data_IF_481566308123
#
_entry.id   IF_481566308123
#
_cell.length_a   1.000
_cell.length_b   1.000
_cell.length_c   1.000
_cell.angle_alpha   90.00
_cell.angle_beta   90.00
_cell.angle_gamma   90.00
#
_symmetry.space_group_name_H-M   'P 1'
#
loop_
_entity.id
_entity.type
_entity.pdbx_description
1 polymer ?
#
# COMPACT_ATOMS: atom_id res chain seq x y z
N UNK A 1 47.62 43.70 3.16
CA UNK A 1 45.99 44.32 2.79
C UNK A 1 45.27 43.11 1.98
N UNK A 2 44.52 42.29 3.48
CA UNK A 2 43.24 41.92 2.99
C UNK A 2 42.46 42.02 1.72
N UNK A 3 42.15 40.75 1.63
CA UNK A 3 40.51 39.92 2.09
C UNK A 3 40.75 38.87 1.96
N UNK A 4 39.88 37.96 3.05
CA UNK A 4 39.21 37.08 2.80
C UNK A 4 37.86 37.20 2.31
N UNK A 5 37.13 36.36 1.23
CA UNK A 5 35.77 35.60 1.28
C UNK A 5 36.02 34.17 1.17
N UNK A 6 36.02 33.17 1.68
CA UNK A 6 34.49 32.69 2.05
C UNK A 6 33.22 32.46 0.94
N UNK A 7 33.55 31.46 0.51
CA UNK A 7 32.10 31.12 -0.36
C UNK A 7 31.96 29.83 0.42
N UNK A 8 30.86 30.43 1.21
CA UNK A 8 29.82 29.65 1.90
C UNK A 8 29.07 28.92 1.08
N UNK A 9 29.46 27.34 1.37
CA UNK A 9 28.24 26.52 1.29
C UNK A 9 26.59 27.19 0.82
N UNK A 10 27.01 25.99 -0.48
CA UNK A 10 25.73 26.01 -0.70
C UNK A 10 25.35 23.93 -0.83
N UNK A 11 25.56 23.45 -0.05
CA UNK A 11 24.38 22.18 0.80
C UNK A 11 23.01 22.63 -0.10
N UNK A 12 22.70 22.15 -0.99
CA UNK A 12 21.51 21.44 -1.65
C UNK A 12 20.88 20.92 -0.52
N UNK A 13 20.55 21.06 0.84
CA UNK A 13 19.23 19.53 2.44
C UNK A 13 18.51 19.07 0.83
N UNK A 14 18.61 18.55 0.31
CA UNK A 14 18.00 17.35 0.18
C UNK A 14 17.10 17.65 1.08
N UNK A 15 16.01 18.22 0.75
CA UNK A 15 14.47 18.28 1.56
C UNK A 15 13.50 17.48 0.88
N UNK A 16 13.99 16.56 0.80
CA UNK A 16 12.77 15.12 0.63
C UNK A 16 11.75 14.98 1.39
N UNK A 17 11.19 15.86 2.14
CA UNK A 17 9.86 16.13 2.71
C UNK A 17 9.29 14.66 1.84
N UNK A 18 8.93 13.92 2.49
CA UNK A 18 8.41 12.89 1.54
C UNK A 18 7.10 12.81 3.12
N UNK A 19 6.29 13.83 3.60
CA UNK A 19 5.69 12.96 4.96
C UNK A 19 4.74 12.53 4.57
N UNK A 20 4.70 11.40 4.26
CA UNK A 20 3.73 10.12 4.12
C UNK A 20 3.94 9.31 5.95
N UNK A 21 2.74 9.39 5.97
CA UNK A 21 3.00 8.29 7.45
C UNK A 21 3.95 7.38 7.57
N UNK A 22 4.81 7.34 8.33
CA UNK A 22 5.91 6.43 8.37
C UNK A 22 5.70 5.02 7.80
N UNK A 23 6.35 4.28 7.01
CA UNK A 23 5.86 3.34 6.38
C UNK A 23 5.80 2.10 7.77
N UNK A 24 6.38 2.29 8.33
CA UNK A 24 5.94 0.96 9.51
C UNK A 24 4.42 1.53 10.35
N UNK A 25 4.23 2.73 10.10
CA UNK A 25 2.97 2.83 11.02
C UNK A 25 1.53 2.61 10.11
N UNK A 26 2.06 2.66 8.65
CA UNK A 26 0.82 2.21 7.63
C UNK A 26 0.87 0.72 7.97
N UNK A 27 2.06 0.30 7.69
CA UNK A 27 2.25 -1.26 7.84
C UNK A 27 1.26 -1.58 9.25
N UNK A 28 1.67 -1.33 10.33
CA UNK A 28 1.17 -1.29 11.50
C UNK A 28 -0.65 -1.51 11.55
N UNK A 29 -0.65 -0.06 10.60
CA UNK A 29 -2.26 -0.01 10.47
C UNK A 29 -2.98 -1.26 9.81
N UNK A 30 -2.20 -1.30 8.29
CA UNK A 30 -2.88 -2.92 7.38
C UNK A 30 -2.78 -4.22 7.92
N UNK A 31 -2.04 -4.67 9.01
CA UNK A 31 -1.70 -5.66 9.64
C UNK A 31 -2.53 -5.63 10.85
N UNK A 32 -3.56 -4.66 11.72
CA UNK A 32 -4.68 -4.70 12.16
C UNK A 32 -5.74 -4.86 12.17
N UNK A 33 -5.96 -4.66 10.96
CA UNK A 33 -7.25 -4.63 10.54
C UNK A 33 -7.95 -5.74 9.49
N UNK A 34 -8.66 -6.47 10.71
CA UNK A 34 -9.19 -7.73 9.88
C UNK A 34 -10.90 -7.25 9.39
N UNK A 35 -11.92 -8.36 8.95
CA UNK A 35 -12.69 -8.34 8.73
C UNK A 35 -13.32 -7.32 7.65
N UNK A 36 -14.36 -6.63 7.69
CA UNK A 36 -15.16 -5.82 6.56
C UNK A 36 -14.54 -4.63 6.18
N UNK A 37 -13.28 -4.20 6.60
CA UNK A 37 -12.52 -3.22 6.23
C UNK A 37 -11.12 -3.28 5.89
N UNK A 38 -10.61 -4.52 6.04
CA UNK A 38 -9.36 -4.53 5.76
C UNK A 38 -8.87 -4.05 5.04
N UNK A 39 -7.58 -3.88 5.19
CA UNK A 39 -6.78 -3.06 3.97
C UNK A 39 -5.87 -3.96 3.47
N UNK A 40 -5.93 -3.42 1.77
CA UNK A 40 -5.49 -4.38 1.11
C UNK A 40 -3.53 -4.71 1.19
N UNK A 41 -2.97 -5.19 1.05
CA UNK A 41 -1.60 -5.77 0.73
C UNK A 41 -1.12 -6.04 -0.31
N UNK A 42 -0.09 -5.25 -0.82
CA UNK A 42 0.87 -5.97 -2.05
C UNK A 42 2.31 -7.13 -1.66
N UNK A 43 2.27 -7.96 -1.92
CA UNK A 43 3.25 -8.86 -1.69
C UNK A 43 3.85 -9.42 -3.21
N UNK A 44 5.04 -9.33 -2.63
CA UNK A 44 5.57 -10.52 -3.97
C UNK A 44 5.83 -11.61 -3.75
N UNK A 45 5.52 -12.63 -4.50
CA UNK A 45 5.71 -14.86 -4.51
C UNK A 45 6.42 -14.93 -4.88
N UNK A 46 6.86 -16.32 -4.42
CA UNK A 46 7.88 -16.86 -5.24
C UNK A 46 8.16 -17.24 -6.48
N UNK A 47 7.03 -17.34 -7.02
CA UNK A 47 6.85 -17.85 -8.78
C UNK A 47 7.55 -15.91 -9.42
N UNK A 48 7.64 -14.77 -8.72
CA UNK A 48 8.07 -13.35 -8.94
C UNK A 48 7.50 -12.65 -8.81
N UNK A 49 5.83 -13.09 -8.92
CA UNK A 49 5.27 -12.16 -9.40
C UNK A 49 4.78 -11.46 -8.19
N UNK A 50 4.16 -10.21 -8.62
CA UNK A 50 3.47 -8.90 -7.81
C UNK A 50 1.81 -9.63 -7.41
N UNK A 51 1.56 -9.33 -6.52
CA UNK A 51 -0.08 -9.88 -5.81
C UNK A 51 -1.00 -9.12 -5.31
N UNK A 52 -1.74 -8.72 -4.89
CA UNK A 52 -2.77 -7.85 -4.03
C UNK A 52 -3.44 -8.80 -3.38
N UNK A 53 -3.73 -8.84 -2.46
CA UNK A 53 -4.74 -9.60 -1.25
C UNK A 53 -5.52 -8.74 -0.11
N UNK A 54 -6.47 -8.68 0.26
CA UNK A 54 -6.94 -8.59 1.74
C UNK A 54 -6.47 -8.93 2.88
N UNK A 55 -5.86 -8.07 3.83
CA UNK A 55 -5.14 -8.85 4.80
C UNK A 55 -5.61 -9.74 6.24
N UNK A 56 -7.15 -9.75 5.33
CA UNK A 56 -8.38 -10.53 6.15
C UNK A 56 -8.00 -11.91 5.60
N UNK A 57 -7.68 -12.27 3.88
CA UNK A 57 -7.55 -12.88 3.13
C UNK A 57 -6.33 -14.07 3.30
N UNK A 58 -5.30 -12.73 3.60
CA UNK A 58 -3.95 -13.23 3.73
C UNK A 58 -3.72 -13.60 5.42
N UNK A 59 -4.49 -13.03 6.66
CA UNK A 59 -4.89 -13.60 7.66
C UNK A 59 -4.98 -14.81 7.38
N UNK A 60 -6.31 -15.36 6.92
CA UNK A 60 -6.92 -16.59 6.67
C UNK A 60 -5.75 -17.79 6.49
N UNK A 61 -5.04 -16.87 5.02
CA UNK A 61 -4.13 -18.62 4.57
C UNK A 61 -3.49 -18.90 5.31
N UNK A 62 -2.35 -17.88 6.08
CA UNK A 62 -1.76 -18.82 6.94
C UNK A 62 -2.45 -18.85 8.20
N UNK A 63 -3.60 -18.73 8.79
CA UNK A 63 -4.05 -19.55 9.49
C UNK A 63 -4.11 -20.84 9.49
N UNK A 64 -5.12 -21.03 8.53
CA UNK A 64 -5.17 -22.28 7.78
C UNK A 64 -3.77 -22.88 7.35
N UNK A 65 -3.04 -22.58 6.69
CA UNK A 65 -1.58 -23.02 6.27
C UNK A 65 -0.96 -23.75 7.67
N UNK A 66 -0.36 -22.47 8.43
CA UNK A 66 0.45 -22.49 9.44
C UNK A 66 0.39 -22.72 10.96
N UNK A 67 -0.89 -22.76 11.22
CA UNK A 67 -1.56 -22.31 12.37
C UNK A 67 -1.33 -21.11 13.16
N UNK A 68 -1.16 -19.96 12.22
CA UNK A 68 -0.72 -18.82 13.13
C UNK A 68 -2.00 -18.13 13.69
N UNK A 69 -1.70 -17.38 15.07
CA UNK A 69 -2.87 -16.58 15.65
C UNK A 69 -2.28 -15.30 15.07
N UNK A 70 -3.32 -14.26 15.12
CA UNK A 70 -3.46 -12.88 15.08
C UNK A 70 -2.15 -12.26 15.02
N UNK A 71 -0.62 -12.12 16.24
CA UNK A 71 0.18 -11.96 16.90
C UNK A 71 1.15 -12.16 16.39
N UNK A 72 1.05 -13.86 16.04
CA UNK A 72 2.36 -14.42 15.19
C UNK A 72 2.26 -13.99 13.28
N UNK A 73 1.01 -13.89 13.15
CA UNK A 73 0.60 -13.55 11.91
C UNK A 73 1.24 -11.54 11.39
N UNK A 74 0.96 -10.92 12.54
CA UNK A 74 1.21 -9.23 12.49
C UNK A 74 2.73 -9.45 12.32
N UNK A 75 3.38 -10.10 13.47
CA UNK A 75 5.04 -10.55 13.31
C UNK A 75 5.38 -10.10 12.33
N UNK A 76 5.12 -11.87 12.06
CA UNK A 76 5.89 -12.41 11.05
C UNK A 76 5.54 -11.05 8.91
N UNK A 77 4.34 -11.27 8.95
CA UNK A 77 4.30 -9.87 7.41
C UNK A 77 4.58 -8.77 7.58
N UNK A 78 4.57 -8.07 9.03
CA UNK A 78 5.62 -7.15 9.29
C UNK A 78 6.92 -6.91 8.90
N UNK A 79 7.62 -7.94 9.14
CA UNK A 79 9.06 -8.49 8.85
C UNK A 79 9.36 -8.49 7.20
N UNK A 80 8.17 -9.47 6.51
CA UNK A 80 8.11 -9.94 5.21
C UNK A 80 7.65 -8.37 4.45
N UNK A 81 7.04 -6.93 5.17
CA UNK A 81 6.65 -6.28 4.17
C UNK A 81 7.67 -5.35 4.05
N UNK A 82 8.40 -4.69 5.81
CA UNK A 82 9.60 -3.89 5.91
C UNK A 82 10.44 -4.33 5.20
N UNK A 83 10.94 -5.64 4.75
CA UNK A 83 12.15 -5.85 4.16
C UNK A 83 11.96 -6.02 2.71
N UNK A 84 10.85 -5.95 2.01
CA UNK A 84 10.14 -6.49 1.23
C UNK A 84 10.72 -7.85 0.49
N UNK A 85 10.79 -9.13 1.32
CA UNK A 85 10.91 -9.96 1.17
C UNK A 85 9.85 -10.92 0.24
N UNK A 86 10.45 -11.86 -0.32
CA UNK A 86 9.60 -12.69 -0.85
C UNK A 86 8.77 -13.38 -0.15
N UNK A 87 7.37 -13.49 -0.20
CA UNK A 87 6.10 -14.23 0.55
C UNK A 87 6.49 -15.87 -0.42
N UNK A 88 6.46 -17.03 0.67
CA UNK A 88 6.20 -18.60 -0.45
C UNK A 88 4.88 -18.72 0.12
N UNK A 89 4.34 -18.77 -1.23
CA UNK A 89 2.72 -19.22 -0.75
C UNK A 89 2.70 -20.12 -2.01
N UNK A 90 1.83 -21.19 -1.41
CA UNK A 90 1.38 -22.74 -2.61
C UNK A 90 0.72 -22.25 -3.22
N UNK A 91 0.78 -22.33 -4.33
CA UNK A 91 0.43 -21.81 -6.21
C UNK A 91 -1.39 -22.11 -5.97
N UNK A 92 -1.23 -23.67 -5.52
CA UNK A 92 -3.03 -23.89 -5.15
C UNK A 92 -3.72 -23.05 -4.65
N UNK A 93 -3.33 -22.18 -3.45
CA UNK A 93 -4.22 -22.03 -2.28
C UNK A 93 -3.67 -20.27 -3.06
N UNK A 94 -3.69 -19.41 -4.11
CA UNK A 94 -3.63 -18.25 -4.74
C UNK A 94 -5.32 -17.67 -5.22
N UNK A 95 -5.58 -18.89 -5.50
CA UNK A 95 -7.23 -18.82 -6.51
C UNK A 95 -7.78 -18.86 -5.32
N UNK A 96 -7.52 -19.43 -4.13
CA UNK A 96 -8.88 -19.84 -3.21
C UNK A 96 -8.59 -18.23 -2.61
N UNK A 97 -7.91 -18.18 -2.34
CA UNK A 97 -8.09 -16.65 -0.89
C UNK A 97 -7.84 -15.50 -1.86
N UNK A 98 -8.55 -15.58 -3.28
CA UNK A 98 -8.32 -14.09 -3.65
C UNK A 98 -6.96 -13.16 -4.22
N UNK A 99 -5.89 -13.91 -4.11
CA UNK A 99 -4.81 -13.28 -4.82
C UNK A 99 -4.70 -12.81 -6.23
N UNK A 100 -4.71 -11.66 -6.48
CA UNK A 100 -4.98 -10.75 -7.56
C UNK A 100 -3.63 -10.83 -8.04
N UNK A 101 -3.24 -11.48 -9.05
CA UNK A 101 -2.09 -10.63 -9.92
C UNK A 101 -1.83 -9.73 -10.14
N UNK A 102 -0.96 -8.65 -10.04
CA UNK A 102 -0.64 -7.39 -10.54
C UNK A 102 -0.14 -7.79 -12.14
N UNK A 103 -0.30 -7.00 -13.26
CA UNK A 103 -0.50 -7.35 -14.32
C UNK A 103 0.52 -6.07 -14.38
N UNK A 104 1.66 -5.91 -15.61
CA UNK A 104 2.70 -4.69 -15.65
C UNK A 104 1.92 -4.18 -16.17
N UNK A 105 1.96 -2.56 -15.89
CA UNK A 105 1.60 -1.71 -16.67
C UNK A 105 2.11 -0.73 -17.04
N UNK A 106 2.54 0.16 -18.03
CA UNK A 106 3.77 0.75 -18.79
C UNK A 106 3.47 1.68 -17.52
N UNK A 107 2.60 2.57 -17.20
CA UNK A 107 2.86 3.87 -16.42
C UNK A 107 2.76 3.65 -14.68
N UNK A 108 3.96 3.74 -14.35
CA UNK A 108 4.20 4.04 -13.23
C UNK A 108 3.76 5.78 -12.85
N UNK A 109 2.65 5.98 -12.42
CA UNK A 109 1.87 7.00 -12.46
C UNK A 109 2.16 7.61 -10.86
N UNK A 110 2.73 9.12 -10.53
CA UNK A 110 2.85 9.23 -10.05
C UNK A 110 1.49 9.72 -8.46
N UNK A 111 1.48 9.39 -7.53
CA UNK A 111 0.28 9.40 -6.45
C UNK A 111 -0.99 10.53 -6.85
N UNK A 112 -0.31 11.59 -7.11
CA UNK A 112 -0.94 12.91 -7.17
C UNK A 112 -1.86 12.78 -8.85
N UNK A 113 -1.01 11.71 -9.51
CA UNK A 113 -1.82 12.02 -10.71
C UNK A 113 -2.81 10.56 -10.94
N UNK A 114 -2.74 9.84 -10.12
CA UNK A 114 -3.18 8.71 -9.76
C UNK A 114 -4.73 9.27 -8.82
N UNK A 115 -4.43 10.44 -7.91
CA UNK A 115 -5.57 10.72 -7.36
C UNK A 115 -6.43 11.20 -8.07
N UNK A 116 -5.63 12.22 -9.13
CA UNK A 116 -6.22 13.50 -9.92
C UNK A 116 -7.41 12.24 -11.21
N UNK A 117 -6.54 11.41 -11.89
CA UNK A 117 -6.58 10.50 -12.78
C UNK A 117 -8.33 9.70 -12.28
N UNK A 118 -8.28 8.62 -10.97
CA UNK A 118 -9.24 7.61 -10.98
C UNK A 118 -9.78 8.05 -9.64
N UNK A 119 -9.66 8.87 -8.63
CA UNK A 119 -10.35 9.40 -7.77
C UNK A 119 -11.28 10.46 -7.15
N UNK A 120 -12.08 10.44 -6.69
CA UNK A 120 -13.10 11.99 -6.76
C UNK A 120 -12.79 11.58 -5.01
N UNK A 121 -12.15 13.17 -4.03
CA UNK A 121 -12.02 13.42 -3.15
C UNK A 121 -13.71 13.61 -2.43
N UNK A 122 -13.80 13.39 -1.28
CA UNK A 122 -14.44 13.51 0.26
C UNK A 122 -14.05 14.05 0.99
N UNK A 123 -14.51 15.07 1.79
CA UNK A 123 -13.78 14.99 3.34
C UNK A 123 -13.28 13.86 3.78
N UNK A 124 -14.09 12.80 3.63
CA UNK A 124 -13.28 11.55 4.74
C UNK A 124 -12.76 10.49 4.01
N UNK A 125 -12.29 10.46 2.54
CA UNK A 125 -11.72 9.63 2.15
C UNK A 125 -11.64 10.13 0.69
N UNK A 126 -10.92 8.99 -0.45
CA UNK A 126 -11.15 9.23 -1.55
C UNK A 126 -11.88 7.80 -2.26
N UNK A 127 -12.43 8.29 -3.04
CA UNK A 127 -13.43 7.08 -4.24
C UNK A 127 -12.66 7.07 -5.19
N UNK A 128 -12.98 5.56 -5.59
CA UNK A 128 -12.25 5.47 -7.06
C UNK A 128 -13.84 5.85 -7.86
N UNK A 129 -13.21 6.41 -9.15
CA UNK A 129 -14.50 6.81 -10.06
C UNK A 129 -14.86 5.44 -10.50
N UNK A 130 -16.53 5.55 -10.87
CA UNK A 130 -17.50 4.50 -11.84
C UNK A 130 -16.18 4.28 -12.99
N UNK A 131 -16.69 3.03 -13.78
CA UNK A 131 -15.86 2.58 -15.12
C UNK A 131 -14.37 1.85 -15.38
N UNK A 132 -13.59 2.17 -13.94
CA UNK A 132 -12.41 1.50 -13.46
C UNK A 132 -12.38 0.15 -13.42
N UNK A 133 -11.69 -0.82 -14.26
CA UNK A 133 -12.15 -2.62 -14.65
C UNK A 133 -11.50 -2.69 -13.32
N UNK A 134 -11.53 -3.70 -12.97
CA UNK A 134 -10.87 -4.88 -12.07
C UNK A 134 -9.59 -5.34 -12.17
N UNK A 135 -9.21 -5.19 -13.31
CA UNK A 135 -7.29 -5.43 -13.73
C UNK A 135 -7.01 -4.09 -13.33
N UNK A 136 -7.48 -3.08 -13.79
CA UNK A 136 -6.68 -1.65 -13.21
C UNK A 136 -6.80 -1.14 -11.61
N UNK A 137 -8.22 -1.52 -11.06
CA UNK A 137 -8.25 -1.40 -9.88
C UNK A 137 -6.85 -2.34 -8.97
N UNK A 138 -6.59 -3.56 -9.39
CA UNK A 138 -5.98 -4.28 -8.90
C UNK A 138 -4.69 -3.70 -9.17
N UNK A 139 -4.00 -2.76 -10.58
CA UNK A 139 -2.60 -2.25 -10.61
C UNK A 139 -3.05 -1.01 -9.39
N UNK A 140 -3.86 0.14 -9.60
CA UNK A 140 -3.89 1.01 -8.55
C UNK A 140 -3.69 0.75 -7.08
N UNK A 141 -4.47 -0.27 -6.76
CA UNK A 141 -4.38 -0.70 -5.02
C UNK A 141 -2.67 -1.03 -5.16
N UNK A 142 -1.99 -1.82 -6.12
CA UNK A 142 -0.17 -2.34 -5.39
C UNK A 142 0.30 -0.82 -5.87
N UNK A 143 0.14 0.27 -6.50
CA UNK A 143 0.69 1.43 -6.99
C UNK A 143 1.03 2.38 -5.69
N UNK A 144 -0.36 2.66 -5.27
CA UNK A 144 -0.66 3.01 -3.89
C UNK A 144 0.32 2.53 -2.60
N UNK A 145 0.24 1.12 -2.93
CA UNK A 145 0.91 0.97 -1.78
C UNK A 145 2.07 0.91 -1.94
N UNK A 146 2.95 0.76 -2.83
CA UNK A 146 4.34 0.98 -3.11
C UNK A 146 4.73 2.57 -2.81
N UNK A 147 3.49 3.47 -2.59
CA UNK A 147 3.98 4.59 -2.23
C UNK A 147 3.68 4.67 -0.41
N UNK A 148 3.31 3.49 -0.04
CA UNK A 148 2.83 3.89 1.84
C UNK A 148 1.78 4.37 1.94
N UNK A 149 0.69 4.35 0.99
CA UNK A 149 -0.85 4.78 0.76
C UNK A 149 -1.42 3.56 0.79
N UNK A 150 -2.13 2.98 1.82
CA UNK A 150 -3.43 2.26 1.94
C UNK A 150 -4.68 2.54 1.72
N UNK A 151 -5.32 1.26 0.83
CA UNK A 151 -6.72 1.41 0.17
C UNK A 151 -7.32 0.23 0.71
N UNK A 152 -9.13 0.53 0.81
CA UNK A 152 -9.79 -0.75 1.46
C UNK A 152 -11.10 -0.82 0.47
N UNK A 153 -11.95 -1.65 0.36
CA UNK A 153 -13.31 -1.89 0.02
C UNK A 153 -14.11 -1.01 0.89
N UNK A 154 -15.18 -0.26 0.86
CA UNK A 154 -16.06 0.28 1.53
C UNK A 154 -17.04 -0.73 1.51
N UNK A 155 -17.77 -1.26 2.54
CA UNK A 155 -18.29 -2.21 2.79
C UNK A 155 -19.95 -2.01 1.98
N UNK A 156 -20.30 -0.84 2.34
CA UNK A 156 -21.55 -0.65 2.11
C UNK A 156 -21.75 -0.45 0.22
N UNK A 157 -20.97 0.35 -0.33
CA UNK A 157 -20.96 0.97 -1.99
C UNK A 157 -20.21 -0.98 -3.13
N UNK A 158 -19.47 -1.27 -1.67
CA UNK A 158 -18.15 -2.13 -2.88
C UNK A 158 -17.15 -1.29 -3.47
N UNK A 159 -17.15 -0.09 -3.02
CA UNK A 159 -16.03 1.04 -4.15
C UNK A 159 -14.64 0.65 -3.45
N UNK A 160 -13.65 1.18 -4.33
CA UNK A 160 -12.18 1.15 -3.45
C UNK A 160 -12.07 2.65 -2.78
N UNK A 161 -11.92 2.50 -1.65
CA UNK A 161 -11.37 3.99 -1.39
C UNK A 161 -10.16 4.11 -0.56
N UNK A 162 -9.58 5.47 -0.47
CA UNK A 162 -8.12 5.58 0.16
C UNK A 162 -8.50 6.75 1.52
N UNK A 163 -8.49 6.24 2.85
CA UNK A 163 -8.94 7.10 3.89
C UNK A 163 -7.84 8.17 3.95
N UNK A 164 -8.91 9.33 4.41
CA UNK A 164 -7.89 10.89 4.56
C UNK A 164 -7.29 10.56 5.12
N UNK A 165 -7.29 10.33 6.94
CA UNK A 165 -6.52 10.29 7.69
C UNK A 165 -4.73 10.24 7.49
N UNK A 166 -4.79 9.33 6.55
CA UNK A 166 -3.22 8.64 5.93
C UNK A 166 -2.61 10.30 5.64
N UNK A 167 -2.99 11.02 5.10
CA UNK A 167 -2.47 12.49 4.53
C UNK A 167 -2.95 13.73 5.89
N UNK A 168 -2.75 13.36 6.48
CA UNK A 168 -3.55 14.55 7.62
C UNK A 168 -2.11 15.72 8.53
N UNK A 169 -0.86 15.10 8.59
CA UNK A 169 0.08 16.00 8.42
C UNK A 169 0.38 16.84 7.06
N UNK A 170 -0.79 16.86 5.98
CA UNK A 170 -0.25 17.83 5.18
C UNK A 170 -1.08 18.78 5.84
N UNK A 171 -0.52 19.46 6.90
CA UNK A 171 -0.85 20.88 7.22
C UNK A 171 -0.73 21.95 5.75
N UNK A 172 -1.71 22.25 5.25
CA UNK A 172 -2.40 23.46 4.59
C UNK A 172 -1.18 24.79 4.92
#
# INVERSE_FOLDING_TARGET
MKRLLSGIFFLLFLNNCNNTAGKAEVLATVLKGFGRHSYFVSVKVKDGNQYVITNTELYLYFKQKEGFDEKRYQSYMMSVLSNASILTVDTTFLAKFQFNKVDRMEEIVDAAIIFRRYFNKTPENYWLKDGVSDRKKVYLINALFDKNIVSRIDDESGSLIVPYWQFKDEKQ
#
